data_IF_305516296526
#
_entry.id   IF_305516296526
#
_cell.length_a   1.000
_cell.length_b   1.000
_cell.length_c   1.000
_cell.angle_alpha   90.00
_cell.angle_beta   90.00
_cell.angle_gamma   90.00
#
_symmetry.space_group_name_H-M   'P 1'
#
loop_
_entity.id
_entity.type
_entity.pdbx_description
1 polymer ?
#
# COMPACT_ATOMS: atom_id res chain seq x y z
N UNK A 1 -23.76 -14.12 13.43
CA UNK A 1 -23.72 -15.52 12.59
C UNK A 1 -24.12 -14.93 11.39
N UNK A 2 -25.87 -13.85 10.96
CA UNK A 2 -26.00 -13.65 9.61
C UNK A 2 -24.62 -13.01 9.01
N UNK A 3 -24.06 -12.48 9.36
CA UNK A 3 -23.15 -11.63 8.85
C UNK A 3 -21.77 -12.49 8.41
N UNK A 4 -21.52 -13.33 9.08
CA UNK A 4 -20.93 -14.79 8.83
C UNK A 4 -21.01 -15.36 7.24
N UNK A 5 -22.31 -16.06 7.18
CA UNK A 5 -22.76 -16.41 6.36
C UNK A 5 -22.93 -15.75 5.35
N UNK A 6 -23.38 -14.35 5.27
CA UNK A 6 -23.26 -13.53 3.91
C UNK A 6 -21.74 -13.24 3.93
N UNK A 7 -20.95 -13.38 4.23
CA UNK A 7 -19.48 -12.83 4.48
C UNK A 7 -18.97 -14.16 3.57
N UNK A 8 -19.27 -15.45 3.69
CA UNK A 8 -18.74 -16.17 3.38
C UNK A 8 -19.20 -16.87 1.77
N UNK A 9 -21.19 -16.50 1.82
CA UNK A 9 -21.48 -16.55 0.31
C UNK A 9 -21.03 -15.90 -0.81
N UNK A 10 -20.39 -13.98 -0.23
CA UNK A 10 -19.57 -13.53 -1.24
C UNK A 10 -18.58 -13.61 -1.78
N UNK A 11 -17.65 -14.39 -0.50
CA UNK A 11 -16.43 -15.34 -0.89
C UNK A 11 -16.19 -16.11 -1.95
N UNK A 12 -17.13 -17.37 -1.75
CA UNK A 12 -17.50 -17.84 -2.76
C UNK A 12 -17.82 -17.88 -4.19
N UNK A 13 -18.73 -16.89 -4.15
CA UNK A 13 -19.18 -15.93 -5.36
C UNK A 13 -18.02 -15.56 -6.14
N UNK A 14 -17.51 -14.65 -4.90
CA UNK A 14 -16.13 -14.36 -5.84
C UNK A 14 -15.07 -15.34 -6.46
N UNK A 15 -14.90 -16.43 -5.46
CA UNK A 15 -13.92 -17.67 -6.02
C UNK A 15 -14.38 -18.10 -7.63
N UNK A 16 -15.73 -18.96 -7.51
CA UNK A 16 -16.19 -18.74 -8.80
C UNK A 16 -16.21 -17.77 -9.80
N UNK A 17 -16.47 -16.38 -9.45
CA UNK A 17 -16.31 -15.53 -10.67
C UNK A 17 -15.15 -16.00 -11.24
N UNK A 18 -14.02 -16.29 -10.76
CA UNK A 18 -12.75 -16.29 -10.98
C UNK A 18 -12.22 -17.69 -11.46
N UNK A 19 -13.18 -18.49 -11.70
CA UNK A 19 -12.97 -19.93 -12.26
C UNK A 19 -13.25 -19.78 -13.59
N UNK A 20 -12.39 -20.51 -14.89
CA UNK A 20 -12.94 -21.06 -15.98
C UNK A 20 -14.27 -21.03 -16.46
N UNK A 21 -15.04 -22.18 -15.59
CA UNK A 21 -16.26 -22.95 -15.59
C UNK A 21 -16.97 -21.76 -15.00
N UNK A 22 -16.70 -21.08 -14.57
CA UNK A 22 -17.72 -19.89 -13.86
C UNK A 22 -18.28 -18.35 -14.81
N UNK A 23 -17.69 -16.98 -14.65
CA UNK A 23 -17.53 -16.10 -14.97
C UNK A 23 -16.42 -16.13 -16.16
N UNK A 24 -15.20 -16.17 -15.61
CA UNK A 24 -14.45 -16.37 -16.59
C UNK A 24 -13.30 -14.89 -15.91
N UNK A 25 -13.52 -14.18 -14.89
CA UNK A 25 -13.26 -13.11 -14.63
C UNK A 25 -12.24 -12.76 -14.25
N UNK A 26 -10.92 -14.29 -14.28
CA UNK A 26 -9.80 -13.60 -13.74
C UNK A 26 -8.87 -12.91 -14.50
N UNK A 27 -8.73 -13.06 -16.09
CA UNK A 27 -7.94 -12.12 -16.75
C UNK A 27 -8.73 -10.28 -16.36
N UNK A 28 -9.56 -9.88 -16.20
CA UNK A 28 -10.33 -8.54 -15.61
C UNK A 28 -10.17 -8.35 -13.74
N UNK A 29 -9.89 -9.28 -13.05
CA UNK A 29 -9.07 -8.56 -12.05
C UNK A 29 -8.00 -8.79 -12.17
N UNK A 30 -6.75 -10.16 -12.52
CA UNK A 30 -5.31 -9.38 -13.07
C UNK A 30 -5.25 -8.16 -13.57
N UNK A 31 -5.97 -7.56 -14.44
CA UNK A 31 -5.65 -6.50 -15.44
C UNK A 31 -6.47 -5.00 -13.85
N UNK A 32 -7.21 -5.32 -13.65
CA UNK A 32 -7.34 -4.79 -12.42
C UNK A 32 -6.42 -4.14 -11.61
N UNK A 33 -6.14 -5.10 -10.79
CA UNK A 33 -4.66 -5.68 -9.92
C UNK A 33 -3.76 -4.65 -10.53
N UNK A 34 -3.14 -5.02 -11.67
CA UNK A 34 -2.30 -4.48 -12.25
C UNK A 34 -2.18 -3.24 -12.79
N UNK A 35 -3.57 -2.46 -12.47
CA UNK A 35 -4.00 -1.27 -12.89
C UNK A 35 -3.58 -0.24 -11.57
N UNK A 36 -4.09 -0.78 -10.59
CA UNK A 36 -3.97 -0.59 -9.72
C UNK A 36 -3.16 -0.35 -8.64
N UNK A 37 -1.40 -1.12 -8.79
CA UNK A 37 -0.66 -1.31 -8.25
C UNK A 37 0.29 -0.35 -8.61
N UNK A 38 0.25 0.16 -9.84
CA UNK A 38 1.58 2.02 -9.70
C UNK A 38 0.50 2.77 -8.70
N UNK A 39 -0.80 2.98 -8.80
CA UNK A 39 -1.52 4.18 -8.00
C UNK A 39 -1.16 3.61 -6.65
N UNK A 40 -0.99 2.58 -6.06
CA UNK A 40 -0.76 2.42 -4.58
C UNK A 40 0.36 2.70 -4.44
N UNK A 41 1.38 2.27 -5.89
CA UNK A 41 3.30 2.75 -5.75
C UNK A 41 3.60 3.81 -5.69
N UNK A 42 2.56 4.98 -6.63
CA UNK A 42 3.05 6.30 -6.62
C UNK A 42 2.30 6.59 -5.17
N UNK A 43 1.32 6.64 -4.70
CA UNK A 43 0.90 7.25 -3.17
C UNK A 43 2.00 6.93 -2.70
N UNK A 44 2.25 5.68 -2.02
CA UNK A 44 3.20 5.22 -1.13
C UNK A 44 5.08 5.73 -1.30
N UNK A 45 5.44 5.84 -2.93
CA UNK A 45 6.36 6.79 -3.10
C UNK A 45 6.22 8.08 -2.42
N UNK A 46 4.86 8.69 -2.99
CA UNK A 46 5.18 10.40 -2.47
C UNK A 46 5.09 10.72 -1.09
N UNK A 47 4.60 9.59 -0.35
CA UNK A 47 4.25 9.87 1.04
C UNK A 47 5.94 8.94 1.75
N UNK A 48 6.46 8.79 1.02
CA UNK A 48 7.84 8.16 1.49
C UNK A 48 9.12 9.30 0.81
N UNK A 49 9.20 10.30 0.17
CA UNK A 49 9.46 11.88 -0.11
C UNK A 49 9.80 12.53 0.83
N UNK A 50 7.95 12.55 1.35
CA UNK A 50 7.79 13.42 2.49
C UNK A 50 8.55 12.97 3.98
N UNK A 51 8.50 11.57 3.82
CA UNK A 51 9.27 11.48 5.22
C UNK A 51 10.47 11.44 5.21
N UNK A 52 11.29 11.06 4.10
CA UNK A 52 12.47 11.05 3.83
C UNK A 52 13.61 12.24 3.92
N UNK A 53 12.53 13.53 3.46
CA UNK A 53 13.00 15.04 3.63
C UNK A 53 12.94 15.27 5.17
N UNK A 54 11.73 15.25 6.02
CA UNK A 54 11.92 15.41 7.37
C UNK A 54 12.62 14.65 7.96
N UNK A 55 13.27 13.45 7.78
CA UNK A 55 14.26 12.79 8.55
C UNK A 55 15.60 13.25 8.08
N UNK A 56 16.09 13.69 6.43
CA UNK A 56 16.73 14.21 6.47
C UNK A 56 16.99 15.46 7.12
N UNK A 57 16.52 16.50 7.23
CA UNK A 57 15.87 17.58 8.05
C UNK A 57 17.05 18.04 9.54
N UNK A 58 15.59 16.79 9.92
CA UNK A 58 16.20 16.23 11.38
C UNK A 58 17.71 16.03 11.82
N UNK A 59 18.32 14.88 11.28
CA UNK A 59 19.54 14.09 11.21
C UNK A 59 20.42 15.46 11.07
N UNK A 60 20.06 16.60 10.06
CA UNK A 60 21.23 17.86 9.84
C UNK A 60 20.99 18.81 11.37
N UNK A 61 19.58 19.12 11.95
CA UNK A 61 20.18 19.77 12.48
C UNK A 61 20.55 19.10 14.13
N UNK A 62 20.55 18.04 14.39
CA UNK A 62 20.90 16.93 15.02
C UNK A 62 22.49 17.28 15.13
N UNK A 63 22.70 17.52 13.91
CA UNK A 63 24.64 16.96 13.61
C UNK A 63 25.14 17.96 14.21
N UNK A 64 24.56 19.51 13.59
CA UNK A 64 24.55 21.06 14.03
C UNK A 64 24.76 21.08 15.40
N UNK A 65 23.55 20.82 16.23
CA UNK A 65 23.74 20.91 17.80
C UNK A 65 24.99 19.75 18.35
N UNK A 66 25.35 18.67 17.96
CA UNK A 66 26.12 17.77 18.65
C UNK A 66 27.65 18.76 18.78
N UNK A 67 28.01 19.39 17.10
CA UNK A 67 29.04 20.10 16.49
C UNK A 67 29.08 21.28 17.42
N UNK A 68 27.85 22.14 17.82
CA UNK A 68 28.24 23.24 18.55
C UNK A 68 28.40 22.86 19.88
N UNK A 69 28.42 22.09 20.51
CA UNK A 69 27.93 21.63 22.28
C UNK A 69 29.56 21.07 22.06
N UNK A 70 29.93 20.56 21.04
CA UNK A 70 31.23 20.20 21.16
C UNK A 70 32.43 21.69 21.01
N UNK A 71 31.99 22.39 20.73
CA UNK A 71 32.38 23.56 20.39
C UNK A 71 32.66 24.68 21.68
N UNK A 72 32.21 24.68 23.02
CA UNK A 72 31.83 25.19 23.87
C UNK A 72 32.98 24.30 24.46
#
# INVERSE_FOLDING_TARGET
>A
MKALIIGLIVLAAAVAACIPQGLGWWDEVVVFFKGFLPFIAAFIGLIAIFVGIADMKDRAEARKEEAAEKKE
#
